data_IF_458017343257
#
_entry.id   IF_458017343257
#
_cell.length_a   1.000
_cell.length_b   1.000
_cell.length_c   1.000
_cell.angle_alpha   90.00
_cell.angle_beta   90.00
_cell.angle_gamma   90.00
#
_symmetry.space_group_name_H-M   'P 1'
#
loop_
_entity.id
_entity.type
_entity.pdbx_description
1 polymer ?
#
# COMPACT_ATOMS: atom_id res chain seq x y z
N UNK A 1 6.18 19.99 -3.81
CA UNK A 1 6.92 18.38 -3.33
C UNK A 1 6.83 18.78 -2.13
N UNK A 2 6.35 18.24 -0.71
CA UNK A 2 6.65 18.55 0.88
C UNK A 2 8.62 17.79 1.68
N UNK A 3 9.06 18.53 2.04
CA UNK A 3 10.33 18.57 2.50
C UNK A 3 9.99 17.05 3.65
N UNK A 4 9.23 16.14 3.27
CA UNK A 4 9.53 14.98 4.40
C UNK A 4 10.63 13.87 4.01
N UNK A 5 11.92 14.65 5.19
CA UNK A 5 12.96 13.88 5.35
C UNK A 5 12.99 12.61 6.21
N UNK A 6 11.94 12.41 6.52
CA UNK A 6 11.51 11.60 7.71
C UNK A 6 9.83 10.32 6.80
N UNK A 7 10.02 8.82 6.53
CA UNK A 7 9.30 8.01 6.59
C UNK A 7 8.04 8.79 7.56
N UNK A 8 7.26 8.72 7.40
CA UNK A 8 5.82 8.55 8.28
C UNK A 8 4.55 7.62 7.66
N UNK A 9 4.84 6.78 8.01
CA UNK A 9 3.58 5.74 7.61
C UNK A 9 3.15 5.59 9.23
N UNK A 10 1.23 5.68 9.03
CA UNK A 10 0.31 5.31 9.60
C UNK A 10 -0.07 3.42 9.42
N UNK A 11 -0.33 2.73 10.31
CA UNK A 11 -0.09 1.24 10.00
C UNK A 11 -2.26 1.30 10.33
N UNK A 12 -2.86 1.91 10.52
CA UNK A 12 -4.24 2.25 10.73
C UNK A 12 -4.79 2.22 9.06
N UNK A 13 -4.20 3.38 8.83
CA UNK A 13 -4.49 4.32 8.01
C UNK A 13 -4.46 3.37 6.56
N UNK A 14 -3.23 2.87 6.83
CA UNK A 14 -2.66 2.36 5.38
C UNK A 14 -3.65 0.59 5.69
N UNK A 15 -4.18 0.02 6.98
CA UNK A 15 -5.16 -1.13 6.84
C UNK A 15 -6.88 -0.68 6.25
N UNK A 16 -6.67 0.55 6.73
CA UNK A 16 -8.39 1.51 5.85
C UNK A 16 -8.09 1.55 4.60
N UNK A 17 -7.34 2.15 3.73
CA UNK A 17 -6.81 2.01 2.54
C UNK A 17 -6.96 0.47 2.17
N UNK A 18 -6.05 -0.42 2.40
CA UNK A 18 -6.44 -2.10 2.33
C UNK A 18 -7.87 -2.68 2.08
N UNK A 19 -8.86 -1.81 3.08
CA UNK A 19 -9.94 -2.12 2.83
C UNK A 19 -11.09 -1.40 1.78
N UNK A 20 -10.31 -0.10 1.68
CA UNK A 20 -10.82 0.61 0.47
C UNK A 20 -10.94 0.06 -0.85
N UNK A 21 -9.52 -0.17 -1.14
CA UNK A 21 -8.86 -1.04 -1.93
C UNK A 21 -9.89 -2.12 -2.19
N UNK A 22 -10.53 -3.02 -1.72
CA UNK A 22 -11.15 -4.46 -1.16
C UNK A 22 -12.25 -3.80 -2.14
N UNK A 23 -13.14 -2.88 -1.95
CA UNK A 23 -14.20 -2.62 -1.88
C UNK A 23 -14.49 -2.14 -3.23
N UNK A 24 -13.35 -1.64 -3.64
CA UNK A 24 -13.35 -0.53 -5.02
C UNK A 24 -12.88 -1.87 -6.19
N UNK A 25 -11.84 -2.82 -5.91
CA UNK A 25 -11.86 -4.19 -6.60
C UNK A 25 -12.89 -4.97 -7.09
N UNK A 26 -14.24 -5.22 -5.82
CA UNK A 26 -15.19 -5.77 -5.26
C UNK A 26 -16.28 -4.97 -7.01
N UNK A 27 -15.94 -3.98 -6.82
CA UNK A 27 -16.97 -2.70 -7.83
C UNK A 27 -16.79 -2.30 -9.20
N UNK A 28 -15.54 -2.65 -9.36
CA UNK A 28 -15.04 -2.17 -10.67
C UNK A 28 -15.25 -2.89 -12.15
N UNK A 29 -16.19 -4.09 -12.10
CA UNK A 29 -16.30 -4.92 -12.90
C UNK A 29 -17.30 -4.11 -13.95
N UNK A 30 -16.60 -3.99 -15.35
CA UNK A 30 -17.42 -3.41 -16.02
C UNK A 30 -18.55 -3.88 -16.76
N UNK A 31 -19.81 -3.26 -16.85
CA UNK A 31 -20.61 -3.86 -17.65
C UNK A 31 -20.72 -4.70 -19.13
N UNK A 32 -20.70 -5.89 -19.91
CA UNK A 32 -20.61 -6.72 -21.03
C UNK A 32 -21.42 -5.82 -22.18
N UNK A 33 -21.20 -5.82 -22.99
CA UNK A 33 -21.52 -5.73 -24.38
C UNK A 33 -22.82 -6.73 -24.37
N UNK A 34 -24.20 -6.38 -25.07
CA UNK A 34 -25.13 -7.59 -25.45
C UNK A 34 -24.53 -8.35 -26.45
N UNK A 35 -25.02 -9.20 -26.52
CA UNK A 35 -23.84 -10.29 -27.70
C UNK A 35 -24.94 -9.40 -29.07
N UNK A 36 -24.34 -9.91 -29.91
CA UNK A 36 -24.66 -9.36 -31.25
C UNK A 36 -26.04 -10.47 -31.86
N UNK A 37 -26.55 -10.18 -32.71
CA UNK A 37 -27.77 -10.66 -33.47
C UNK A 37 -26.82 -12.58 -33.79
N UNK A 38 -27.57 -13.20 -34.17
CA UNK A 38 -27.46 -14.61 -34.48
C UNK A 38 -26.90 -14.84 -35.94
N UNK A 39 -27.36 -13.94 -36.59
CA UNK A 39 -26.83 -14.15 -37.85
C UNK A 39 -27.10 -12.33 -38.80
N UNK A 40 -25.38 -12.31 -39.13
CA UNK A 40 -25.45 -11.58 -40.16
C UNK A 40 -26.35 -11.29 -41.08
N UNK A 41 -27.91 -11.07 -41.07
CA UNK A 41 -28.51 -10.41 -42.05
C UNK A 41 -27.96 -9.60 -43.29
N UNK A 42 -26.81 -9.34 -43.06
CA UNK A 42 -26.27 -8.22 -44.29
C UNK A 42 -24.92 -8.03 -43.97
N UNK A 43 -23.70 -7.54 -44.78
CA UNK A 43 -22.71 -7.03 -44.29
C UNK A 43 -22.12 -6.34 -43.53
N UNK A 44 -23.17 -5.12 -43.28
CA UNK A 44 -23.75 -4.21 -42.28
C UNK A 44 -23.41 -4.79 -40.43
N UNK A 45 -24.20 -5.71 -40.32
CA UNK A 45 -24.37 -6.71 -39.47
C UNK A 45 -23.23 -7.62 -39.27
N UNK A 46 -22.38 -7.77 -40.04
CA UNK A 46 -20.78 -8.92 -39.81
C UNK A 46 -20.34 -7.96 -39.43
N UNK A 47 -19.96 -6.58 -40.07
CA UNK A 47 -19.52 -5.72 -39.73
C UNK A 47 -19.37 -5.33 -38.13
N UNK A 48 -21.16 -5.04 -38.12
CA UNK A 48 -21.26 -4.63 -36.25
C UNK A 48 -20.78 -6.02 -35.39
N UNK A 49 -21.16 -7.10 -35.70
CA UNK A 49 -20.65 -8.00 -34.92
C UNK A 49 -18.84 -7.92 -34.76
N UNK A 50 -18.72 -8.02 -35.66
CA UNK A 50 -17.13 -7.77 -35.40
C UNK A 50 -16.15 -6.82 -34.98
N UNK A 51 -17.22 -5.30 -35.16
CA UNK A 51 -16.31 -4.50 -34.03
C UNK A 51 -17.11 -4.56 -32.45
N UNK A 52 -18.17 -5.63 -31.57
CA UNK A 52 -18.46 -5.30 -30.87
C UNK A 52 -17.34 -6.49 -30.34
N UNK A 53 -17.24 -7.72 -31.11
CA UNK A 53 -16.26 -8.94 -30.87
C UNK A 53 -15.24 -8.28 -30.66
N UNK A 54 -14.63 -7.61 -30.83
CA UNK A 54 -13.05 -6.59 -31.04
C UNK A 54 -12.95 -5.76 -29.82
N UNK A 55 -14.48 -4.72 -29.32
CA UNK A 55 -14.04 -3.81 -28.91
C UNK A 55 -14.27 -4.73 -27.29
N UNK A 56 -15.30 -6.33 -27.21
CA UNK A 56 -14.90 -6.92 -25.76
C UNK A 56 -13.76 -7.46 -25.58
N UNK A 57 -13.48 -8.13 -26.55
CA UNK A 57 -11.54 -8.46 -26.54
C UNK A 57 -11.11 -7.96 -25.55
N UNK A 58 -10.90 -6.32 -26.37
CA UNK A 58 -9.98 -5.33 -25.62
C UNK A 58 -10.60 -4.59 -24.23
N UNK A 59 -11.89 -4.69 -24.22
CA UNK A 59 -12.25 -4.70 -22.81
C UNK A 59 -12.11 -5.51 -21.53
N UNK A 60 -12.25 -7.44 -21.89
CA UNK A 60 -11.97 -7.94 -21.34
C UNK A 60 -10.26 -7.69 -20.85
N UNK A 61 -9.74 -7.38 -21.96
CA UNK A 61 -8.68 -7.33 -21.35
C UNK A 61 -7.84 -6.17 -20.88
N UNK A 62 -8.47 -4.84 -21.16
CA UNK A 62 -7.94 -3.87 -19.95
C UNK A 62 -8.58 -4.42 -18.41
N UNK A 63 -10.06 -4.93 -18.59
CA UNK A 63 -10.72 -5.30 -17.08
C UNK A 63 -9.66 -6.63 -16.57
N UNK A 64 -8.98 -7.38 -16.93
CA UNK A 64 -8.22 -8.69 -16.60
C UNK A 64 -6.58 -7.50 -15.70
N UNK A 65 -5.83 -6.86 -16.41
CA UNK A 65 -4.96 -6.49 -16.56
C UNK A 65 -5.35 -5.22 -15.16
N UNK A 66 -6.45 -4.53 -14.96
CA UNK A 66 -7.06 -3.54 -13.88
C UNK A 66 -7.45 -4.64 -12.54
N UNK A 67 -7.87 -5.47 -12.98
CA UNK A 67 -8.16 -6.37 -11.90
C UNK A 67 -7.12 -6.96 -11.35
N UNK A 68 -6.23 -7.35 -12.32
CA UNK A 68 -4.51 -7.84 -11.69
C UNK A 68 -3.72 -7.00 -10.80
N UNK A 69 -3.54 -5.77 -11.22
CA UNK A 69 -2.84 -4.66 -10.54
C UNK A 69 -3.75 -3.88 -9.45
N UNK A 70 -4.65 -4.17 -9.07
CA UNK A 70 -6.03 -3.92 -7.76
C UNK A 70 -5.55 -4.99 -7.19
N UNK A 71 -5.65 -6.02 -7.33
CA UNK A 71 -5.66 -7.37 -6.70
C UNK A 71 -3.89 -7.45 -5.61
N UNK A 72 -3.03 -7.12 -7.02
CA UNK A 72 -1.76 -7.30 -6.35
C UNK A 72 -1.63 -6.16 -5.06
N UNK A 73 -2.19 -4.75 -5.40
CA UNK A 73 -2.17 -3.59 -4.49
C UNK A 73 -2.88 -3.43 -3.17
N UNK A 74 -4.16 -4.46 -3.11
CA UNK A 74 -4.92 -5.17 -1.87
C UNK A 74 -3.63 -5.95 -1.55
N UNK A 75 -3.01 -6.60 -1.80
CA UNK A 75 -2.33 -7.63 -1.07
C UNK A 75 -1.43 -7.20 -0.50
N UNK A 76 -1.12 -6.43 -0.72
CA UNK A 76 0.24 -5.03 -0.41
C UNK A 76 0.12 -4.33 0.70
N UNK A 77 -0.86 -3.92 0.54
CA UNK A 77 -1.94 -2.88 1.39
C UNK A 77 -2.62 -3.82 2.63
N UNK A 78 -2.96 -5.18 2.42
CA UNK A 78 -3.27 -5.85 3.23
C UNK A 78 -1.60 -6.48 4.17
N UNK A 79 -1.10 -6.67 3.56
CA UNK A 79 0.75 -7.72 4.14
C UNK A 79 1.59 -6.60 4.82
N UNK A 80 1.59 -5.36 4.21
CA UNK A 80 2.81 -4.18 5.18
C UNK A 80 2.18 -3.69 5.85
N UNK A 81 1.38 -3.47 6.66
CA UNK A 81 0.76 -3.02 7.97
C UNK A 81 1.69 -4.02 9.48
N UNK A 82 1.35 -5.67 9.14
CA UNK A 82 2.13 -6.34 10.24
C UNK A 82 3.94 -6.40 9.83
N UNK A 83 3.89 -6.20 8.49
CA UNK A 83 5.55 -6.32 9.07
C UNK A 83 6.09 -4.75 9.10
N UNK A 84 5.75 -3.99 8.93
CA UNK A 84 6.32 -2.53 9.60
C UNK A 84 5.88 -2.58 11.31
N UNK A 85 5.04 -3.35 11.36
CA UNK A 85 4.35 -3.16 12.74
C UNK A 85 5.80 -4.53 13.69
N UNK A 86 6.26 -5.45 12.98
CA UNK A 86 7.24 -5.87 13.41
C UNK A 86 8.61 -5.57 13.11
N UNK A 87 9.11 -5.00 12.06
CA UNK A 87 10.28 -4.14 12.04
C UNK A 87 10.55 -2.86 12.71
N UNK A 88 9.43 -2.01 13.87
CA UNK A 88 9.14 -1.24 14.65
C UNK A 88 9.69 -1.53 15.82
N UNK A 89 8.63 -2.83 16.14
CA UNK A 89 8.98 -3.51 17.36
C UNK A 89 11.25 -4.16 17.35
N UNK A 90 11.11 -4.86 16.58
CA UNK A 90 12.92 -5.28 16.19
C UNK A 90 13.85 -4.30 16.41
N UNK A 91 13.04 -2.75 15.75
CA UNK A 91 14.27 -1.51 15.73
C UNK A 91 14.26 -1.00 17.26
N UNK A 92 12.98 -0.99 18.02
CA UNK A 92 12.88 -0.53 19.40
C UNK A 92 13.57 -1.47 20.61
N UNK A 93 13.69 -3.00 20.10
CA UNK A 93 14.52 -3.78 20.89
C UNK A 93 16.33 -3.54 20.53
N UNK A 94 16.53 -3.03 19.81
CA UNK A 94 17.90 -2.98 19.02
C UNK A 94 18.39 -1.90 19.92
N UNK A 95 17.41 -0.64 19.77
CA UNK A 95 17.79 0.71 20.49
C UNK A 95 17.61 0.54 22.51
N UNK A 96 17.16 -0.30 22.77
CA UNK A 96 17.08 -0.80 24.00
C UNK A 96 18.47 -1.82 24.74
N UNK A 97 18.88 -2.28 23.22
CA UNK A 97 20.38 -2.86 23.62
C UNK A 97 21.48 -2.09 23.50
N UNK A 98 21.68 -1.06 23.26
CA UNK A 98 22.47 -0.29 23.19
C UNK A 98 22.53 0.64 24.44
N UNK A 99 23.22 -0.09 25.54
CA UNK A 99 23.47 0.70 26.31
C UNK A 99 23.92 1.77 26.63
N UNK A 100 23.54 3.11 26.34
CA UNK A 100 24.61 4.15 26.41
C UNK A 100 25.27 4.17 27.34
N UNK A 101 26.48 4.92 27.49
CA UNK A 101 27.62 4.93 28.59
C UNK A 101 27.04 5.97 29.27
N UNK A 102 26.27 5.86 30.25
CA UNK A 102 25.76 6.89 31.39
C UNK A 102 27.07 7.16 32.20
N UNK A 103 27.41 8.53 31.66
CA UNK A 103 28.48 9.35 32.78
C UNK A 103 28.28 9.01 34.25
N UNK A 104 28.80 7.77 34.62
CA UNK A 104 29.15 7.51 36.05
C UNK A 104 29.05 8.57 37.32
N UNK A 105 28.21 9.46 37.25
CA UNK A 105 28.11 10.50 38.69
C UNK A 105 28.80 9.82 39.67
N UNK A 106 29.78 9.85 39.79
CA UNK A 106 30.61 9.61 41.00
C UNK A 106 30.12 9.78 42.59
N UNK A 107 29.43 9.23 43.21
CA UNK A 107 28.71 9.88 44.70
C UNK A 107 29.77 10.28 45.32
N UNK A 108 29.71 11.41 45.78
CA UNK A 108 30.60 12.21 46.95
C UNK A 108 31.72 12.68 46.66
N UNK A 109 32.11 13.42 46.01
CA UNK A 109 33.41 14.62 46.24
C UNK A 109 32.68 16.24 46.18
N UNK A 110 32.48 16.47 47.72
CA UNK A 110 32.10 17.94 47.72
C UNK A 110 32.80 18.91 47.46
N UNK A 111 33.27 20.19 47.35
CA UNK A 111 34.02 21.12 47.11
C UNK A 111 34.77 21.74 48.08
N UNK A 112 35.83 20.63 48.28
CA UNK A 112 36.58 21.34 48.96
C UNK A 112 37.07 22.77 49.13
N UNK A 113 36.67 23.89 48.64
CA UNK A 113 37.08 25.21 48.53
C UNK A 113 38.73 25.61 48.93
N UNK A 114 39.56 25.77 49.07
CA UNK A 114 40.42 26.26 49.97
C UNK A 114 40.54 27.97 50.46
N UNK A 115 40.57 27.59 51.74
CA UNK A 115 40.50 29.49 52.58
C UNK A 115 41.41 30.28 51.80
N UNK A 116 41.02 31.50 50.89
CA UNK A 116 41.63 32.46 50.82
C UNK A 116 41.63 33.61 52.44
N UNK A 117 43.03 33.30 52.83
CA UNK A 117 43.74 34.25 54.08
C UNK A 117 43.39 35.69 53.12
#
# INVERSE_FOLDING_TARGET
MGTKSKLQIDTQELASAGGKATQTLTGSAAPTFAPPPPAAASKLDAALVGVIAKTEAVRTNVDTQDSLWATKQQAALTQSPPVLAQQDQHAAQDYNQVQFPMPVMKPGSGPNLPKAT
#
